data_IF_237476175524
#
_entry.id   IF_237476175524
#
_cell.length_a   1.000
_cell.length_b   1.000
_cell.length_c   1.000
_cell.angle_alpha   90.00
_cell.angle_beta   90.00
_cell.angle_gamma   90.00
#
_symmetry.space_group_name_H-M   'P 1'
#
loop_
_entity.id
_entity.type
_entity.pdbx_description
1 polymer ?
#
# COMPACT_ATOMS: atom_id res chain seq x y z
N UNK A 1 -21.41 5.50 2.78
CA UNK A 1 -20.71 6.31 1.74
C UNK A 1 -20.59 5.45 0.38
N UNK A 2 -20.60 6.00 -0.80
CA UNK A 2 -21.07 4.88 -1.94
C UNK A 2 -19.67 4.46 -2.53
N UNK A 3 -19.69 3.85 -3.21
CA UNK A 3 -19.32 2.84 -4.26
C UNK A 3 -19.43 2.30 -5.34
N UNK A 4 -18.84 2.54 -6.30
CA UNK A 4 -19.16 1.43 -7.96
C UNK A 4 -18.20 -0.18 -7.22
N UNK A 5 -19.39 -0.74 -8.26
CA UNK A 5 -18.65 -2.03 -8.37
C UNK A 5 -17.25 -2.08 -9.23
N UNK A 6 -16.63 -3.11 -8.71
CA UNK A 6 -15.27 -3.48 -8.37
C UNK A 6 -14.45 -2.52 -7.56
N UNK A 7 -14.95 -1.45 -7.03
CA UNK A 7 -14.24 -0.52 -6.56
C UNK A 7 -13.55 -0.64 -5.00
N UNK A 8 -13.04 -0.01 -4.41
CA UNK A 8 -12.50 -0.42 -2.97
C UNK A 8 -13.92 0.51 -2.28
N UNK A 9 -14.37 -0.18 -1.22
CA UNK A 9 -14.60 0.44 -0.28
C UNK A 9 -13.47 0.32 1.28
N UNK A 10 -13.37 1.33 1.43
CA UNK A 10 -12.09 1.93 2.55
C UNK A 10 -12.69 2.98 3.54
N UNK A 11 -12.32 2.62 4.91
CA UNK A 11 -12.35 3.17 6.11
C UNK A 11 -11.62 2.61 6.91
N UNK A 12 -10.82 3.23 8.03
CA UNK A 12 -10.25 3.15 9.08
C UNK A 12 -10.39 3.52 10.32
N UNK A 13 -10.95 2.19 10.58
CA UNK A 13 -10.84 2.71 12.53
C UNK A 13 -9.80 2.91 13.61
N UNK A 14 -9.59 3.73 14.38
CA UNK A 14 -8.52 4.10 14.95
C UNK A 14 -8.97 4.32 16.52
N UNK A 15 -8.34 3.79 17.33
CA UNK A 15 -7.97 3.89 18.66
C UNK A 15 -6.82 4.03 19.17
N UNK A 16 -6.74 4.59 20.38
CA UNK A 16 -6.03 5.25 21.31
C UNK A 16 -5.84 4.55 22.97
N UNK A 17 -4.33 3.88 22.87
CA UNK A 17 -3.80 3.28 24.12
C UNK A 17 -3.13 4.43 24.97
N UNK A 18 -4.16 4.34 26.33
CA UNK A 18 -3.70 5.25 27.56
C UNK A 18 -2.00 5.29 28.00
N UNK A 19 -1.19 6.05 28.34
CA UNK A 19 0.00 6.07 28.55
C UNK A 19 0.44 4.68 29.85
N UNK A 20 -0.72 4.81 30.40
CA UNK A 20 -0.26 4.21 31.67
C UNK A 20 -1.05 2.52 31.50
N UNK A 21 -1.87 2.90 30.28
CA UNK A 21 -2.13 1.14 30.17
C UNK A 21 -1.32 0.13 29.44
N UNK A 22 -0.57 -1.13 30.31
CA UNK A 22 -0.72 -2.11 29.57
C UNK A 22 -0.72 -2.76 28.21
N UNK A 23 0.22 -3.50 27.38
CA UNK A 23 0.26 -4.12 26.35
C UNK A 23 -1.30 -4.65 25.47
N UNK A 24 -1.77 -4.01 25.15
CA UNK A 24 -3.38 -4.47 25.00
C UNK A 24 -3.39 -5.54 23.41
N UNK A 25 -4.17 -5.95 23.41
CA UNK A 25 -4.32 -7.31 21.88
C UNK A 25 -6.14 -6.86 21.76
N UNK A 26 -5.83 -6.23 20.57
CA UNK A 26 -7.28 -6.06 20.19
C UNK A 26 -7.24 -6.33 18.85
N UNK A 27 -8.62 -7.14 19.17
CA UNK A 27 -9.23 -7.92 18.00
C UNK A 27 -10.35 -7.19 17.10
N UNK A 28 -10.06 -7.47 15.67
CA UNK A 28 -11.13 -6.05 15.20
C UNK A 28 -11.35 -7.67 13.81
N UNK A 29 -12.64 -7.29 14.65
CA UNK A 29 -13.66 -8.22 13.65
C UNK A 29 -14.66 -7.74 12.43
N UNK A 30 -15.27 -7.90 11.50
CA UNK A 30 -16.02 -7.14 10.77
C UNK A 30 -17.17 -8.29 9.92
N UNK A 31 -18.59 -7.75 10.41
CA UNK A 31 -20.00 -8.74 10.15
C UNK A 31 -19.92 -9.30 8.51
N UNK A 32 -18.99 -9.30 8.04
CA UNK A 32 -18.97 -9.65 6.55
C UNK A 32 -17.67 -10.31 6.26
N UNK A 33 -16.44 -10.93 7.34
CA UNK A 33 -15.59 -11.10 6.78
C UNK A 33 -15.71 -12.76 6.35
N UNK A 34 -16.26 -12.84 6.34
CA UNK A 34 -17.31 -14.49 6.42
C UNK A 34 -16.60 -14.84 4.89
N UNK A 35 -16.90 -13.23 3.87
CA UNK A 35 -16.75 -13.48 2.53
C UNK A 35 -15.30 -12.86 1.84
N UNK A 36 -14.65 -13.46 1.37
CA UNK A 36 -13.57 -13.40 0.57
C UNK A 36 -13.30 -11.66 0.49
N UNK A 37 -13.96 -10.67 0.44
CA UNK A 37 -14.19 -9.72 0.05
C UNK A 37 -13.71 -8.57 0.82
N UNK A 38 -13.31 -8.98 2.22
CA UNK A 38 -12.95 -7.90 3.14
C UNK A 38 -11.35 -8.42 3.48
N UNK A 39 -10.38 -6.90 3.44
CA UNK A 39 -9.31 -7.15 3.82
C UNK A 39 -8.68 -6.17 4.68
N UNK A 40 -8.49 -7.04 6.17
CA UNK A 40 -7.77 -6.05 7.57
C UNK A 40 -6.34 -5.98 7.40
N UNK A 41 -6.14 -4.55 7.09
CA UNK A 41 -4.22 -4.26 7.85
C UNK A 41 -3.88 -3.49 8.34
N UNK A 42 -2.99 -3.37 9.51
CA UNK A 42 -2.95 -2.61 10.34
C UNK A 42 -1.93 -1.24 9.64
N UNK A 43 -2.35 0.09 10.37
CA UNK A 43 -1.64 0.83 9.73
C UNK A 43 -0.44 1.23 10.49
N UNK A 44 0.84 1.04 10.22
CA UNK A 44 1.76 0.83 10.89
C UNK A 44 2.39 1.97 10.57
N UNK A 45 2.95 2.83 11.72
CA UNK A 45 2.93 4.38 12.02
C UNK A 45 4.97 3.98 11.44
N UNK A 46 5.28 4.20 10.79
CA UNK A 46 6.95 4.90 10.21
C UNK A 46 7.19 5.61 10.54
N UNK A 47 9.08 5.76 10.44
CA UNK A 47 9.46 6.75 11.09
C UNK A 47 9.94 8.18 10.00
N UNK A 48 9.62 9.20 10.18
CA UNK A 48 9.83 10.33 8.77
C UNK A 48 10.37 11.59 9.84
N UNK A 49 12.03 11.42 8.73
CA UNK A 49 13.05 12.38 9.54
C UNK A 49 13.00 13.66 8.81
N UNK A 50 12.12 13.75 8.05
CA UNK A 50 12.07 14.86 6.84
C UNK A 50 10.30 14.78 6.50
N UNK A 51 9.55 15.57 6.51
CA UNK A 51 8.57 15.68 6.38
C UNK A 51 8.25 16.39 4.56
N UNK A 52 8.60 17.38 4.61
CA UNK A 52 9.04 17.86 3.39
C UNK A 52 10.67 19.06 3.44
N UNK A 53 10.78 19.73 2.07
CA UNK A 53 11.70 20.91 2.00
C UNK A 53 11.17 21.88 1.29
N UNK A 54 9.59 22.09 1.68
CA UNK A 54 8.61 23.47 1.50
C UNK A 54 7.10 22.55 2.07
N UNK A 55 7.04 23.66 2.96
CA UNK A 55 5.55 23.43 3.64
C UNK A 55 4.48 24.50 3.35
N UNK A 56 3.08 24.17 2.72
CA UNK A 56 2.39 25.13 2.62
C UNK A 56 1.12 24.71 4.01
N UNK A 57 -0.11 26.00 3.68
CA UNK A 57 -1.08 25.85 4.48
C UNK A 57 -1.68 24.58 4.88
N UNK A 58 -1.66 23.63 4.49
CA UNK A 58 -2.73 22.19 3.96
C UNK A 58 -1.64 21.51 4.82
N UNK A 59 -0.50 21.35 5.64
CA UNK A 59 0.45 20.75 6.26
C UNK A 59 -0.39 20.33 7.47
N UNK A 60 -1.00 19.17 8.07
CA UNK A 60 -1.40 19.18 9.49
C UNK A 60 -0.48 18.88 10.54
N UNK A 61 0.88 18.83 9.82
CA UNK A 61 2.16 18.68 11.00
C UNK A 61 3.45 18.47 9.74
N UNK A 62 4.63 19.01 10.47
CA UNK A 62 6.07 19.33 10.26
C UNK A 62 6.84 18.98 10.54
N UNK A 63 6.74 18.21 11.86
CA UNK A 63 7.99 17.75 12.85
C UNK A 63 8.15 16.64 12.19
N UNK A 64 9.20 16.29 12.89
CA UNK A 64 9.72 14.21 12.45
C UNK A 64 9.13 13.86 13.76
N UNK A 65 8.78 12.55 13.12
CA UNK A 65 8.05 11.23 14.26
C UNK A 65 7.69 10.80 13.47
N UNK A 66 6.56 9.71 13.76
CA UNK A 66 6.14 8.52 13.46
C UNK A 66 4.92 8.83 12.77
N UNK A 67 4.44 8.39 11.28
CA UNK A 67 3.66 9.01 10.55
C UNK A 67 2.94 7.36 10.23
N UNK A 68 1.63 7.30 10.00
CA UNK A 68 0.62 6.09 9.63
C UNK A 68 0.76 5.98 8.23
N UNK A 69 1.70 5.27 7.59
CA UNK A 69 1.74 4.62 6.04
C UNK A 69 1.79 3.66 5.40
N UNK A 70 2.43 2.80 6.19
CA UNK A 70 2.78 1.20 5.38
C UNK A 70 1.15 0.57 6.18
N UNK A 71 0.77 0.24 5.65
CA UNK A 71 -0.51 -1.12 5.25
C UNK A 71 0.09 -2.24 5.55
N UNK A 72 0.07 -3.37 6.37
CA UNK A 72 0.19 -4.61 6.72
C UNK A 72 -0.84 -5.65 7.04
N UNK A 73 -0.67 -6.60 6.29
CA UNK A 73 -1.90 -7.47 6.62
C UNK A 73 -1.81 -8.06 7.87
N UNK A 74 -3.11 -7.90 8.38
CA UNK A 74 -3.39 -8.35 9.74
C UNK A 74 -4.02 -9.65 9.76
N UNK A 75 -3.39 -10.50 10.24
CA UNK A 75 -3.17 -12.28 10.68
C UNK A 75 -4.51 -12.20 11.42
N UNK A 76 -5.19 -13.21 11.36
CA UNK A 76 -6.61 -13.24 12.51
C UNK A 76 -7.47 -11.71 12.54
N UNK A 77 -6.96 -10.92 12.19
CA UNK A 77 -7.76 -9.57 12.43
C UNK A 77 -7.40 -9.15 14.03
N UNK A 78 -6.08 -9.32 14.36
CA UNK A 78 -5.69 -8.73 15.75
C UNK A 78 -4.16 -7.89 15.50
N UNK A 79 -5.12 -7.03 16.09
CA UNK A 79 -3.71 -5.25 16.66
C UNK A 79 -2.92 -5.94 17.61
N UNK A 80 -1.67 -6.08 17.63
CA UNK A 80 -1.03 -6.10 18.81
C UNK A 80 -0.61 -4.81 19.24
N UNK A 81 -1.16 -3.71 20.52
CA UNK A 81 -1.46 -2.25 20.84
C UNK A 81 0.00 -2.85 22.18
N UNK A 82 1.48 -2.90 21.65
CA UNK A 82 2.37 -2.83 22.79
C UNK A 82 2.62 -1.74 23.02
N UNK A 83 2.37 -0.14 22.24
CA UNK A 83 2.68 0.85 22.90
C UNK A 83 1.60 1.93 23.31
N UNK A 84 1.68 2.64 23.98
CA UNK A 84 0.99 3.74 24.18
C UNK A 84 0.44 5.03 22.60
N UNK A 85 -0.69 5.51 22.84
CA UNK A 85 -0.73 6.17 21.43
C UNK A 85 -2.14 5.44 20.13
N UNK A 86 -1.75 6.16 19.15
CA UNK A 86 -2.58 6.09 18.28
C UNK A 86 -1.98 4.72 17.27
N UNK A 87 -3.27 3.43 17.02
CA UNK A 87 -3.34 2.54 16.58
C UNK A 87 -4.43 2.65 14.94
N UNK A 88 -4.25 2.06 14.34
CA UNK A 88 -5.38 2.10 13.58
C UNK A 88 -5.33 0.57 12.44
N UNK A 89 -6.25 0.04 12.13
CA UNK A 89 -6.49 -0.98 11.41
C UNK A 89 -7.42 -0.15 9.57
N UNK A 90 -6.81 -0.62 9.18
CA UNK A 90 -7.49 -0.15 7.29
C UNK A 90 -8.23 -1.17 6.97
N UNK A 91 -9.77 -1.10 6.90
CA UNK A 91 -10.52 -2.08 6.33
C UNK A 91 -10.90 -1.86 5.09
N UNK A 92 -10.64 -2.57 3.96
CA UNK A 92 -10.80 -2.97 2.31
C UNK A 92 -11.77 -3.92 2.20
N UNK A 93 -12.94 -3.28 1.43
CA UNK A 93 -13.68 -4.05 0.67
C UNK A 93 -13.71 -4.22 -0.44
N UNK A 94 -14.06 -5.06 -1.17
CA UNK A 94 -14.40 -5.20 -2.95
C UNK A 94 -15.53 -5.98 -3.04
N UNK A 95 -16.43 -5.24 -3.58
CA UNK A 95 -17.64 -6.32 -4.16
C UNK A 95 -17.50 -5.78 -5.91
N UNK A 96 -17.77 -6.76 -6.50
CA UNK A 96 -17.56 -7.11 -8.05
C UNK A 96 -18.96 -7.61 -8.56
N UNK A 97 -19.79 -8.26 -7.79
CA UNK A 97 -21.23 -9.36 -7.88
C UNK A 97 -22.24 -8.24 -7.88
N UNK A 98 -22.19 -7.95 -9.46
CA UNK A 98 -24.03 -7.25 -9.43
C UNK A 98 -25.13 -7.03 -8.29
N UNK A 99 -25.34 -8.53 -8.22
CA UNK A 99 -26.39 -9.06 -6.83
C UNK A 99 -25.93 -8.67 -5.86
N UNK A 100 -24.46 -7.98 -5.33
CA UNK A 100 -24.26 -7.76 -4.20
C UNK A 100 -24.21 -5.56 -4.02
N UNK A 101 -25.37 -5.47 -5.13
CA UNK A 101 -25.18 -3.93 -5.41
C UNK A 101 -26.49 -3.76 -4.43
N UNK A 102 -26.48 -2.37 -4.01
CA UNK A 102 -27.01 -1.77 -3.14
C UNK A 102 -26.85 -1.37 -1.87
N UNK A 103 -27.51 -0.49 -0.91
CA UNK A 103 -27.34 -0.83 0.47
C UNK A 103 -26.74 -1.71 1.37
N UNK A 104 -25.32 -1.85 1.79
CA UNK A 104 -24.87 -2.83 2.65
C UNK A 104 -24.15 -2.40 4.31
N UNK A 105 -24.93 -2.93 5.12
CA UNK A 105 -24.30 -2.25 6.61
C UNK A 105 -23.39 -3.33 7.11
N UNK A 106 -21.96 -2.95 7.62
CA UNK A 106 -20.83 -3.55 7.82
C UNK A 106 -20.45 -3.11 9.12
N UNK A 107 -20.88 -3.93 10.16
CA UNK A 107 -20.41 -3.87 11.29
C UNK A 107 -19.31 -4.25 11.90
N UNK A 108 -18.50 -3.04 12.06
CA UNK A 108 -17.14 -3.33 13.11
C UNK A 108 -16.87 -3.49 14.37
N UNK A 109 -16.50 -4.35 15.17
CA UNK A 109 -16.09 -4.62 16.06
C UNK A 109 -15.05 -4.72 16.99
N UNK A 110 -14.32 -4.30 17.99
CA UNK A 110 -13.47 -4.06 18.44
C UNK A 110 -13.53 -4.82 20.15
N UNK A 111 -12.52 -5.55 20.40
CA UNK A 111 -13.00 -6.38 21.19
C UNK A 111 -10.97 -6.49 22.00
N UNK A 112 -10.93 -6.02 23.32
CA UNK A 112 -10.05 -6.19 24.58
C UNK A 112 -10.30 -7.40 24.90
N UNK A 113 -9.37 -8.31 25.31
CA UNK A 113 -9.39 -9.21 26.35
C UNK A 113 -10.80 -10.26 26.28
N UNK A 114 -11.81 -10.01 25.19
CA UNK A 114 -12.39 -10.78 24.75
C UNK A 114 -13.54 -10.28 25.06
N UNK A 115 -13.65 -8.91 25.60
CA UNK A 115 -14.97 -7.99 25.66
C UNK A 115 -14.99 -7.41 24.75
N UNK A 116 -16.57 -7.18 24.06
CA UNK A 116 -17.11 -6.01 22.86
C UNK A 116 -16.56 -4.39 23.51
N UNK A 117 -15.62 -3.09 23.21
CA UNK A 117 -15.09 -2.48 23.63
C UNK A 117 -15.84 -1.33 22.71
N UNK A 118 -15.92 -1.38 21.87
CA UNK A 118 -16.50 -0.84 20.84
C UNK A 118 -17.10 -1.91 19.13
N UNK A 119 -18.59 -1.42 19.27
CA UNK A 119 -19.18 -1.44 17.88
C UNK A 119 -19.51 -0.38 17.03
N UNK A 120 -19.56 -0.39 15.82
CA UNK A 120 -19.95 1.01 14.99
C UNK A 120 -20.38 0.05 13.23
N UNK A 121 -21.61 0.53 12.95
CA UNK A 121 -22.14 -0.40 11.46
C UNK A 121 -22.09 1.16 10.80
N UNK A 122 -21.14 0.85 9.40
CA UNK A 122 -21.27 1.77 8.21
C UNK A 122 -21.98 1.16 7.41
N UNK A 123 -22.67 2.46 6.65
CA UNK A 123 -23.20 1.76 5.37
C UNK A 123 -22.41 1.85 4.06
N UNK A 124 -22.33 0.81 3.63
CA UNK A 124 -21.66 1.28 2.62
C UNK A 124 -22.55 1.06 1.74
N UNK A 125 -22.93 2.29 0.48
CA UNK A 125 -23.60 2.09 -1.02
C UNK A 125 -22.99 1.27 -1.93
N UNK A 126 -23.74 0.11 -2.85
CA UNK A 126 -22.57 -0.09 -4.07
C UNK A 126 -23.69 -0.16 -5.03
N UNK A 127 -23.20 0.63 -6.38
CA UNK A 127 -23.92 1.42 -7.23
C UNK A 127 -23.62 0.51 -8.44
N UNK A 128 -24.92 -0.11 -9.03
CA UNK A 128 -24.81 -1.36 -9.79
C UNK A 128 -24.00 -0.52 -11.20
N UNK A 129 -23.12 -0.26 -11.17
CA UNK A 129 -21.94 0.11 -12.53
C UNK A 129 -20.45 -0.10 -11.97
N UNK A 130 -19.95 -0.99 -13.39
CA UNK A 130 -18.75 -0.40 -13.16
C UNK A 130 -18.13 0.46 -13.82
N UNK A 131 -16.94 0.91 -13.20
CA UNK A 131 -16.60 1.77 -13.80
C UNK A 131 -15.70 1.92 -14.98
N UNK A 132 -15.24 2.51 -15.98
CA UNK A 132 -14.59 1.86 -17.31
C UNK A 132 -13.20 2.40 -16.62
N UNK A 133 -12.09 1.51 -17.68
CA UNK A 133 -11.19 1.69 -17.30
C UNK A 133 -10.78 3.31 -17.53
N UNK A 134 -9.61 3.65 -16.50
CA UNK A 134 -9.03 4.85 -16.84
C UNK A 134 -8.12 5.76 -17.90
N UNK A 135 -8.71 6.53 -18.41
CA UNK A 135 -8.71 7.13 -20.08
C UNK A 135 -7.06 7.82 -20.08
N UNK A 136 -6.53 8.35 -19.01
CA UNK A 136 -5.49 8.57 -18.91
C UNK A 136 -4.69 7.85 -18.53
N UNK A 137 -3.16 7.97 -19.12
CA UNK A 137 -2.37 7.44 -18.97
C UNK A 137 -2.04 7.43 -17.19
N UNK A 138 -1.75 6.61 -16.19
CA UNK A 138 -1.38 6.68 -14.93
C UNK A 138 0.02 6.18 -14.98
N UNK A 139 1.43 6.64 -14.63
CA UNK A 139 2.36 5.92 -14.88
C UNK A 139 2.87 6.78 -13.06
N UNK A 140 3.77 5.45 -13.18
CA UNK A 140 4.34 5.55 -11.69
C UNK A 140 6.05 5.25 -12.13
N UNK A 141 6.76 6.06 -11.65
CA UNK A 141 8.57 5.38 -11.90
C UNK A 141 9.09 4.31 -11.41
N UNK A 142 9.38 3.14 -11.66
CA UNK A 142 9.24 2.14 -11.39
C UNK A 142 10.87 1.23 -11.53
N UNK A 143 11.42 1.69 -10.33
CA UNK A 143 13.07 1.07 -9.78
C UNK A 143 13.05 -0.06 -9.55
N UNK A 144 13.46 -1.04 -10.82
CA UNK A 144 14.17 -2.42 -10.72
C UNK A 144 14.73 -2.55 -10.25
N UNK A 145 15.99 -1.59 -10.12
CA UNK A 145 17.27 -1.59 -9.34
C UNK A 145 17.39 -1.97 -8.11
N UNK A 146 15.94 -0.83 -7.11
CA UNK A 146 15.88 -0.70 -5.84
C UNK A 146 15.39 -2.36 -5.32
N UNK A 147 14.54 -2.81 -6.15
CA UNK A 147 14.07 -4.54 -6.45
C UNK A 147 15.59 -4.99 -6.12
N UNK A 148 16.09 -5.11 -6.81
CA UNK A 148 17.84 -5.81 -7.31
C UNK A 148 18.35 -6.12 -5.56
N UNK A 149 18.99 -4.84 -5.54
CA UNK A 149 19.51 -4.48 -4.66
C UNK A 149 18.93 -4.75 -3.08
N UNK A 150 17.46 -4.45 -2.92
CA UNK A 150 17.09 -4.46 -1.58
C UNK A 150 17.05 -5.90 -1.70
N UNK A 151 16.20 -7.13 -1.95
CA UNK A 151 16.39 -8.32 -2.24
C UNK A 151 17.89 -9.34 -2.44
N UNK A 152 18.81 -8.35 -2.58
CA UNK A 152 19.80 -9.26 -3.42
C UNK A 152 19.89 -9.93 -3.82
N UNK A 153 19.69 -10.11 -5.12
CA UNK A 153 19.34 -10.29 -6.20
C UNK A 153 20.43 -10.19 -7.24
N UNK A 154 20.07 -11.12 -8.19
CA UNK A 154 20.62 -10.32 -10.13
C UNK A 154 19.90 -9.93 -10.50
N UNK A 155 20.14 -8.85 -11.10
CA UNK A 155 19.55 -8.42 -12.01
C UNK A 155 18.97 -9.22 -13.00
N UNK A 156 17.77 -9.17 -13.43
CA UNK A 156 16.66 -10.13 -14.46
C UNK A 156 16.73 -11.64 -14.26
N UNK A 157 17.50 -12.34 -12.72
CA UNK A 157 17.14 -13.49 -12.94
C UNK A 157 15.80 -13.74 -12.62
N UNK A 158 15.19 -15.44 -12.60
CA UNK A 158 14.04 -15.52 -12.28
C UNK A 158 13.28 -15.13 -10.84
N UNK A 159 14.11 -14.88 -9.98
CA UNK A 159 13.75 -14.44 -8.67
C UNK A 159 13.56 -12.90 -8.83
N UNK A 160 14.58 -12.47 -9.53
CA UNK A 160 13.95 -10.45 -9.68
C UNK A 160 12.78 -10.68 -10.37
N UNK A 161 12.29 -11.32 -11.66
CA UNK A 161 11.50 -11.38 -11.95
C UNK A 161 10.04 -11.37 -11.69
N UNK A 162 10.10 -12.64 -10.38
CA UNK A 162 9.12 -12.94 -9.68
C UNK A 162 8.74 -11.57 -8.65
N UNK A 163 9.81 -11.28 -8.24
CA UNK A 163 9.29 -10.04 -7.13
C UNK A 163 8.97 -8.83 -7.92
N UNK A 164 9.74 -8.59 -9.12
CA UNK A 164 8.97 -7.21 -10.05
C UNK A 164 7.65 -7.75 -10.93
N UNK A 165 7.01 -9.00 -10.89
CA UNK A 165 5.90 -9.15 -10.98
C UNK A 165 4.80 -9.19 -9.71
N UNK A 166 4.81 -9.32 -8.40
CA UNK A 166 4.51 -8.87 -7.46
C UNK A 166 4.34 -7.26 -6.85
N UNK A 167 5.16 -6.72 -7.68
CA UNK A 167 5.42 -4.94 -6.89
C UNK A 167 3.97 -4.50 -8.64
N UNK A 168 4.67 -4.86 -9.87
CA UNK A 168 3.49 -4.85 -11.26
C UNK A 168 1.84 -5.06 -10.89
N UNK A 169 1.90 -6.37 -10.08
CA UNK A 169 0.93 -6.63 -9.88
C UNK A 169 -0.13 -5.37 -8.49
N UNK A 170 0.77 -5.32 -8.20
CA UNK A 170 0.63 -4.22 -6.55
C UNK A 170 0.45 -2.53 -7.56
N UNK A 171 0.99 -2.34 -8.40
CA UNK A 171 0.66 -1.25 -9.29
C UNK A 171 -0.90 -0.92 -10.04
N UNK A 172 -1.18 -2.39 -10.77
CA UNK A 172 -1.80 -2.00 -11.54
C UNK A 172 -3.27 -2.46 -10.93
N UNK A 173 -3.19 -3.10 -9.31
CA UNK A 173 -4.45 -2.78 -8.09
C UNK A 173 -4.79 -1.20 -7.73
N UNK A 174 -3.39 0.04 -7.66
CA UNK A 174 -3.66 1.39 -7.32
C UNK A 174 -4.07 1.93 -8.80
N UNK A 175 -4.48 1.20 -9.98
CA UNK A 175 -4.74 2.07 -10.92
C UNK A 175 -3.69 2.65 -11.81
N UNK A 176 -2.20 2.21 -11.56
CA UNK A 176 -1.35 2.30 -12.85
C UNK A 176 -1.49 1.09 -13.83
N UNK A 177 -2.02 1.76 -15.09
CA UNK A 177 -1.77 1.50 -16.54
C UNK A 177 -0.72 1.54 -17.28
N UNK A 178 0.37 1.94 -17.26
CA UNK A 178 1.41 2.37 -18.21
C UNK A 178 2.64 2.30 -17.22
N UNK A 179 3.71 2.07 -18.09
CA UNK A 179 4.76 1.70 -16.85
C UNK A 179 6.21 1.89 -17.76
N UNK A 180 6.86 2.71 -16.78
CA UNK A 180 8.33 3.15 -18.29
C UNK A 180 9.24 2.11 -18.27
N UNK A 181 9.63 1.53 -18.59
CA UNK A 181 10.53 0.15 -19.32
C UNK A 181 11.73 0.98 -19.53
N UNK A 182 12.86 0.48 -18.69
CA UNK A 182 14.68 1.03 -18.75
C UNK A 182 15.17 0.55 -20.36
N UNK A 183 14.83 0.94 -21.25
CA UNK A 183 15.65 0.28 -22.43
C UNK A 183 17.01 0.57 -22.21
N UNK A 184 17.27 1.80 -22.04
CA UNK A 184 18.71 2.23 -21.53
C UNK A 184 18.32 2.92 -20.27
N UNK A 185 19.45 2.64 -19.42
CA UNK A 185 19.56 3.26 -18.20
C UNK A 185 20.21 4.43 -18.12
N UNK A 186 20.26 5.90 -18.39
CA UNK A 186 21.36 6.97 -18.60
C UNK A 186 22.06 7.16 -17.21
N UNK A 187 23.05 7.34 -16.73
CA UNK A 187 23.67 7.66 -15.88
C UNK A 187 23.51 9.21 -14.98
N UNK A 188 21.85 9.43 -15.15
CA UNK A 188 21.21 10.20 -14.17
C UNK A 188 21.02 10.25 -12.77
N UNK A 189 21.01 11.36 -12.30
CA UNK A 189 20.80 11.01 -10.93
C UNK A 189 21.98 10.25 -9.80
N UNK A 190 23.18 10.07 -10.05
CA UNK A 190 24.15 9.07 -9.72
C UNK A 190 25.34 10.42 -8.98
N UNK A 191 25.65 10.10 -7.74
CA UNK A 191 26.72 10.78 -6.98
C UNK A 191 28.47 10.47 -8.11
N UNK A 192 28.89 11.70 -7.91
CA UNK A 192 30.01 11.38 -8.81
C UNK A 192 31.18 10.49 -7.71
N UNK A 193 31.41 9.64 -8.58
CA UNK A 193 32.24 8.33 -8.07
C UNK A 193 31.35 7.16 -7.00
N UNK A 194 30.15 7.40 -6.97
CA UNK A 194 29.76 6.38 -7.13
C UNK A 194 28.81 6.08 -8.47
N UNK A 195 27.85 4.61 -7.89
CA UNK A 195 27.59 3.55 -9.05
C UNK A 195 26.43 3.35 -8.24
N UNK A 196 24.69 3.35 -9.60
CA UNK A 196 23.77 2.48 -9.36
C UNK A 196 23.82 1.58 -10.19
N UNK A 197 23.23 0.38 -9.35
CA UNK A 197 22.84 -0.97 -9.96
C UNK A 197 22.33 -0.60 -11.27
N UNK A 198 22.76 -0.88 -12.27
CA UNK A 198 22.37 -1.06 -13.79
C UNK A 198 21.27 -1.94 -13.90
N UNK A 199 20.18 -1.68 -14.24
CA UNK A 199 18.88 -1.63 -14.91
C UNK A 199 18.72 -1.67 -16.34
N UNK A 200 18.71 -2.27 -17.28
CA UNK A 200 18.61 -1.63 -18.60
C UNK A 200 18.49 -2.86 -19.64
N UNK A 201 17.62 -3.09 -20.44
CA UNK A 201 17.48 -3.96 -21.66
C UNK A 201 18.10 -4.28 -23.07
N UNK A 202 19.84 -3.17 -23.23
CA UNK A 202 20.40 -3.07 -23.96
C UNK A 202 21.45 -3.48 -23.10
N UNK A 203 22.17 -4.49 -24.01
CA UNK A 203 23.82 -4.47 -23.78
C UNK A 203 24.90 -3.37 -24.47
N UNK A 204 25.60 -2.71 -23.90
CA UNK A 204 26.44 -1.48 -24.70
C UNK A 204 27.70 -2.42 -24.69
N UNK A 205 28.46 -2.64 -25.87
CA UNK A 205 30.27 -2.80 -25.72
C UNK A 205 30.95 -1.84 -26.77
N UNK A 206 31.74 -1.20 -26.19
CA UNK A 206 33.07 -0.74 -26.95
C UNK A 206 33.65 -1.69 -27.17
N UNK A 207 34.49 -1.82 -28.75
CA UNK A 207 35.15 -2.54 -28.96
C UNK A 207 35.89 -1.81 -30.56
N UNK A 208 37.31 -1.61 -30.53
CA UNK A 208 38.21 -0.86 -31.49
C UNK A 208 37.53 0.54 -31.83
N UNK A 209 37.01 1.58 -30.87
CA UNK A 209 36.21 2.61 -31.18
C UNK A 209 34.54 2.75 -31.61
N UNK A 210 34.63 1.74 -32.36
CA UNK A 210 33.42 1.25 -32.43
C UNK A 210 31.63 0.67 -31.04
N UNK A 211 30.85 0.90 -31.23
CA UNK A 211 29.31 0.56 -30.63
C UNK A 211 29.03 -0.37 -30.96
N UNK A 212 28.32 -1.73 -30.15
CA UNK A 212 27.60 -2.51 -30.33
C UNK A 212 26.06 -2.53 -29.34
N UNK A 213 25.72 -2.60 -29.64
CA UNK A 213 24.07 -2.92 -29.00
C UNK A 213 23.09 -4.12 -29.03
#
# INVERSE_FOLDING_TARGET
FSVFLGESADFQLAFNVPDDAGPADVEVCVDEASSNACVLREVVAVPCQAVSQKFDAHYLKTDTGRYPDLLRPLEHGRVKAASPGWHSVWVEMRTNAISEAGPRPVTVTASVGGEVAFEQTVLINVLPRHLPDLPIEHTQWFHLDALADYYDVPVFSEEHWRIIERFMASAERLGVNTMLTPVWTPPLDTAVGSYRTPVQLVDITKTDGRWSF
#
